data_IF_004558118185
#
_entry.id   IF_004558118185
#
_cell.length_a   1.000
_cell.length_b   1.000
_cell.length_c   1.000
_cell.angle_alpha   90.00
_cell.angle_beta   90.00
_cell.angle_gamma   90.00
#
_symmetry.space_group_name_H-M   'P 1'
#
loop_
_entity.id
_entity.type
_entity.pdbx_description
1 polymer ?
#
# COMPACT_ATOMS: atom_id res chain seq x y z
N UNK A 1 -15.65 19.74 -49.68
CA UNK A 1 -16.30 17.95 -49.23
C UNK A 1 -15.22 17.41 -49.19
N UNK A 2 -13.67 17.97 -49.72
CA UNK A 2 -12.54 16.64 -49.72
C UNK A 2 -11.62 16.92 -48.24
N UNK A 3 -12.06 18.03 -47.46
CA UNK A 3 -11.05 18.67 -46.54
C UNK A 3 -11.96 18.38 -45.26
N UNK A 4 -13.24 17.76 -45.03
CA UNK A 4 -13.91 17.51 -43.93
C UNK A 4 -14.28 16.28 -44.04
N UNK A 5 -13.88 15.32 -45.28
CA UNK A 5 -13.62 13.86 -45.03
C UNK A 5 -12.39 13.32 -44.16
N UNK A 6 -10.78 13.94 -44.71
CA UNK A 6 -9.64 14.19 -44.30
C UNK A 6 -9.65 14.26 -42.44
N UNK A 7 -10.07 15.36 -41.94
CA UNK A 7 -10.22 15.40 -40.76
C UNK A 7 -10.87 14.76 -39.60
N UNK A 8 -12.10 14.29 -40.35
CA UNK A 8 -12.84 13.00 -39.87
C UNK A 8 -12.21 11.96 -39.50
N UNK A 9 -11.48 11.32 -40.34
CA UNK A 9 -10.72 10.25 -40.77
C UNK A 9 -9.25 10.71 -39.53
N UNK A 10 -8.80 11.55 -39.38
CA UNK A 10 -7.94 12.04 -38.45
C UNK A 10 -8.05 12.43 -37.41
N UNK A 11 -9.71 12.56 -37.08
CA UNK A 11 -9.75 12.57 -35.64
C UNK A 11 -10.50 11.24 -35.12
N UNK A 12 -10.84 10.30 -36.02
CA UNK A 12 -10.94 9.02 -35.43
C UNK A 12 -9.91 8.06 -35.16
N UNK A 13 -8.86 8.58 -36.13
CA UNK A 13 -7.59 7.60 -35.99
C UNK A 13 -6.57 8.02 -34.46
N UNK A 14 -7.02 9.57 -34.17
CA UNK A 14 -6.45 10.19 -33.02
C UNK A 14 -7.11 9.68 -31.87
N UNK A 15 -8.25 9.50 -31.67
CA UNK A 15 -9.37 8.40 -31.14
C UNK A 15 -8.83 6.97 -30.64
N UNK A 16 -8.52 6.49 -31.77
CA UNK A 16 -8.21 5.07 -31.47
C UNK A 16 -6.98 4.75 -30.83
N UNK A 17 -5.79 6.18 -31.50
CA UNK A 17 -4.80 6.10 -30.42
C UNK A 17 -4.96 6.04 -29.17
N UNK A 18 -5.62 7.04 -29.09
CA UNK A 18 -6.02 7.32 -27.28
C UNK A 18 -6.49 6.05 -26.54
N UNK A 19 -7.48 5.41 -27.31
CA UNK A 19 -8.33 4.41 -26.66
C UNK A 19 -7.18 3.12 -26.69
N UNK A 20 -5.74 3.25 -27.30
CA UNK A 20 -5.14 2.33 -27.13
C UNK A 20 -3.97 2.35 -26.02
N UNK A 21 -3.95 3.36 -25.64
CA UNK A 21 -2.82 4.12 -24.71
C UNK A 21 -2.96 4.33 -23.57
N UNK A 22 -4.65 4.02 -23.09
CA UNK A 22 -4.96 3.71 -21.89
C UNK A 22 -4.32 2.82 -21.12
N UNK A 23 -3.45 3.49 -19.64
CA UNK A 23 -3.03 2.54 -18.77
C UNK A 23 -3.69 1.43 -18.16
N UNK A 24 -3.50 0.32 -18.14
CA UNK A 24 -4.08 -0.38 -17.30
C UNK A 24 -4.06 0.35 -15.76
N UNK A 25 -5.63 0.29 -15.49
CA UNK A 25 -6.04 0.64 -13.74
C UNK A 25 -5.88 -0.52 -13.29
N UNK A 26 -4.65 -1.09 -12.68
CA UNK A 26 -4.94 -1.96 -11.92
C UNK A 26 -5.82 -1.92 -10.67
N UNK A 27 -6.80 -2.14 -10.72
CA UNK A 27 -7.86 -2.02 -9.15
C UNK A 27 -7.05 -2.51 -8.06
N UNK A 28 -7.33 -1.36 -7.37
CA UNK A 28 -6.49 -2.26 -6.24
C UNK A 28 -8.02 -3.41 -5.66
N UNK A 29 -7.20 -4.70 -5.55
CA UNK A 29 -8.35 -5.73 -4.73
C UNK A 29 -9.10 -5.16 -4.29
N UNK A 30 -10.24 -6.29 -3.67
CA UNK A 30 -11.12 -5.91 -2.57
C UNK A 30 -10.21 -6.03 -1.15
N UNK A 31 -10.58 -5.03 -0.38
CA UNK A 31 -9.71 -4.86 0.83
C UNK A 31 -9.92 -5.77 1.90
N UNK A 32 -9.29 -6.86 2.71
CA UNK A 32 -9.44 -7.63 3.28
C UNK A 32 -8.66 -7.19 4.66
N UNK A 33 -9.21 -6.63 5.58
CA UNK A 33 -8.65 -5.42 6.76
C UNK A 33 -9.04 -7.17 7.70
N UNK A 34 -7.76 -7.26 8.47
CA UNK A 34 -7.91 -8.25 9.16
C UNK A 34 -7.06 -7.20 10.89
N UNK A 35 -7.83 -7.47 11.67
CA UNK A 35 -7.37 -6.61 13.19
C UNK A 35 -5.83 -7.76 13.19
N UNK A 36 -4.56 -7.41 13.57
CA UNK A 36 -3.64 -8.55 14.02
C UNK A 36 -3.36 -8.00 15.47
N UNK A 37 -3.63 -6.92 15.74
CA UNK A 37 -3.01 -6.41 17.29
C UNK A 37 -4.05 -5.11 17.76
N UNK A 38 -3.83 -5.09 18.99
CA UNK A 38 -4.65 -4.35 19.76
C UNK A 38 -4.01 -3.85 20.74
N UNK A 39 -3.14 -2.89 21.55
CA UNK A 39 -2.42 -2.49 23.09
C UNK A 39 -3.00 -1.45 23.36
N UNK A 40 -1.92 -0.89 24.49
CA UNK A 40 -2.03 0.62 25.08
C UNK A 40 -1.68 1.74 23.98
N UNK A 41 -1.20 1.55 22.79
CA UNK A 41 -0.98 2.72 21.89
C UNK A 41 -1.57 2.43 20.82
N UNK A 42 -2.20 1.29 20.34
CA UNK A 42 -3.13 1.22 19.46
C UNK A 42 -3.39 0.40 18.71
N UNK A 43 -4.14 0.57 17.56
CA UNK A 43 -4.60 -0.80 17.06
C UNK A 43 -3.76 -1.22 15.79
N UNK A 44 -3.14 -2.14 15.10
CA UNK A 44 -2.84 -2.90 14.08
C UNK A 44 -3.63 -3.35 13.08
N UNK A 45 -3.78 -3.41 11.52
CA UNK A 45 -4.44 -4.20 11.24
C UNK A 45 -3.77 -4.24 9.58
N UNK A 46 -3.67 -5.20 9.08
CA UNK A 46 -3.61 -5.61 7.94
C UNK A 46 -4.39 -5.86 7.15
N UNK A 47 -4.13 -5.45 5.65
CA UNK A 47 -5.04 -5.49 4.10
C UNK A 47 -4.13 -6.87 3.70
N UNK A 48 -5.04 -8.01 4.27
CA UNK A 48 -4.38 -9.26 3.51
C UNK A 48 -4.36 -9.57 1.75
N UNK A 49 -5.78 -8.59 1.42
CA UNK A 49 -5.74 -8.95 -0.17
C UNK A 49 -5.27 -7.73 -1.23
N UNK A 50 -4.03 -6.93 -0.06
CA UNK A 50 -2.87 -5.94 -0.40
C UNK A 50 -1.15 -6.82 -0.87
N UNK A 51 -1.02 -7.85 0.05
CA UNK A 51 -0.15 -8.35 -0.24
C UNK A 51 0.87 -8.93 -1.58
N UNK A 52 1.80 -8.14 -1.54
CA UNK A 52 2.20 -8.85 -2.73
C UNK A 52 4.01 -9.08 -2.90
N UNK A 53 4.00 -10.50 -3.70
CA UNK A 53 5.89 -10.61 -3.20
C UNK A 53 5.95 -10.09 -4.98
N UNK A 54 7.39 -9.44 -4.33
CA UNK A 54 8.50 -8.60 -5.22
C UNK A 54 9.21 -9.46 -5.66
N UNK A 55 9.49 -8.85 -7.42
CA UNK A 55 10.81 -9.51 -7.68
C UNK A 55 11.70 -9.94 -7.18
N UNK A 56 12.34 -9.38 -6.15
CA UNK A 56 13.58 -9.52 -5.09
C UNK A 56 13.47 -9.96 -4.21
N UNK A 57 12.19 -11.31 -3.79
CA UNK A 57 12.19 -11.63 -2.81
C UNK A 57 11.34 -11.02 -1.20
N UNK A 58 11.37 -9.59 -1.53
CA UNK A 58 10.64 -8.91 -0.58
C UNK A 58 8.94 -8.97 -0.87
N UNK A 59 8.80 -8.42 -0.02
CA UNK A 59 7.01 -8.38 -0.20
C UNK A 59 6.66 -6.64 0.40
N UNK A 60 5.77 -6.32 -0.30
CA UNK A 60 5.19 -4.78 -0.37
C UNK A 60 3.36 -5.40 0.24
N UNK A 61 3.09 -4.67 1.69
CA UNK A 61 1.66 -4.39 2.27
C UNK A 61 1.07 -3.16 2.59
N UNK A 62 0.02 -3.14 2.50
CA UNK A 62 -0.71 -1.94 3.40
C UNK A 62 -1.02 -2.88 4.74
N UNK A 63 -0.93 -1.80 5.43
CA UNK A 63 -1.18 -1.52 7.05
C UNK A 63 -2.04 -0.47 7.30
N UNK A 64 -2.69 -0.23 8.65
CA UNK A 64 -3.63 0.56 8.50
C UNK A 64 -3.30 0.71 10.03
N UNK A 65 -3.02 2.04 11.20
CA UNK A 65 -2.58 1.77 12.88
C UNK A 65 -3.42 2.81 12.88
N UNK A 66 -4.28 2.71 13.94
CA UNK A 66 -4.93 3.46 14.71
C UNK A 66 -4.18 4.01 16.26
N UNK A 67 -3.72 5.12 16.41
CA UNK A 67 -3.03 5.46 17.49
C UNK A 67 -4.14 5.57 18.86
N UNK A 68 -4.53 5.22 19.65
CA UNK A 68 -5.28 5.46 20.88
C UNK A 68 -5.38 6.91 21.13
N UNK A 69 -6.27 7.52 21.47
CA UNK A 69 -6.09 8.86 22.07
C UNK A 69 -5.41 8.60 23.40
N UNK A 70 -4.39 10.17 23.69
CA UNK A 70 -3.68 10.55 24.58
C UNK A 70 -5.18 11.24 25.70
N UNK A 71 -4.77 11.00 26.81
CA UNK A 71 -5.70 11.69 27.86
C UNK A 71 -5.86 13.20 27.68
N UNK A 72 -5.75 13.70 26.93
CA UNK A 72 -6.43 15.33 26.23
C UNK A 72 -7.31 15.28 25.72
N UNK A 73 -8.09 16.31 26.26
CA UNK A 73 -9.88 16.60 26.24
C UNK A 73 -9.94 16.91 24.53
N UNK A 74 -9.00 16.67 23.80
CA UNK A 74 -9.04 17.28 22.42
C UNK A 74 -8.46 16.08 21.66
N UNK A 75 -7.86 15.04 21.79
CA UNK A 75 -7.28 13.55 20.75
C UNK A 75 -8.27 12.74 20.90
N UNK A 76 -8.85 12.36 19.88
CA UNK A 76 -9.54 11.52 19.15
C UNK A 76 -8.88 10.22 18.69
N UNK A 77 -8.12 10.29 18.74
CA UNK A 77 -6.70 9.45 18.41
C UNK A 77 -6.32 9.40 16.38
N UNK A 78 -5.40 8.77 16.29
CA UNK A 78 -4.78 9.28 14.64
C UNK A 78 -4.98 7.95 14.06
N UNK A 79 -5.53 8.07 12.43
CA UNK A 79 -5.23 6.82 11.76
C UNK A 79 -4.39 7.27 10.94
N UNK A 80 -3.63 6.36 10.49
CA UNK A 80 -2.71 6.38 9.30
C UNK A 80 -2.27 4.99 8.72
N UNK A 81 -2.36 5.42 7.15
CA UNK A 81 -2.06 4.21 6.45
C UNK A 81 -0.35 4.19 5.65
N UNK A 82 -0.14 2.84 6.04
CA UNK A 82 1.50 2.88 5.75
C UNK A 82 1.55 1.73 4.76
N UNK A 83 1.85 1.79 3.78
CA UNK A 83 2.31 0.80 2.49
C UNK A 83 3.98 0.42 2.95
N UNK A 84 4.00 -0.46 3.43
CA UNK A 84 5.46 -1.37 3.86
C UNK A 84 6.19 -2.59 2.87
N UNK A 85 7.62 -1.91 2.72
CA UNK A 85 8.29 -3.07 1.87
C UNK A 85 8.79 -4.09 3.39
N UNK A 86 8.72 -5.31 2.94
CA UNK A 86 9.38 -6.08 4.60
C UNK A 86 10.62 -7.27 3.50
N UNK A 87 11.13 -7.25 4.18
CA UNK A 87 12.27 -7.82 3.81
C UNK A 87 12.16 -9.10 5.31
N UNK A 88 11.43 -9.94 4.79
CA UNK A 88 11.44 -11.47 5.90
C UNK A 88 12.51 -12.29 5.95
N UNK A 89 13.71 -12.38 5.47
CA UNK A 89 14.75 -13.33 5.67
C UNK A 89 15.79 -12.72 6.87
N UNK A 90 15.63 -11.28 6.28
CA UNK A 90 16.28 -9.83 7.50
C UNK A 90 15.57 -9.37 8.87
N UNK A 91 14.07 -9.87 8.46
CA UNK A 91 13.08 -9.25 9.43
C UNK A 91 13.30 -7.86 9.58
N UNK A 92 13.46 -6.90 8.48
CA UNK A 92 13.67 -5.47 8.13
C UNK A 92 12.07 -4.98 7.11
N UNK A 93 12.20 -4.41 7.41
CA UNK A 93 10.91 -3.36 7.44
C UNK A 93 11.16 -2.11 6.09
N UNK A 94 10.67 -0.94 5.88
CA UNK A 94 10.33 0.52 5.30
C UNK A 94 9.15 0.76 4.83
N UNK A 95 8.84 2.06 5.10
CA UNK A 95 7.59 2.94 4.74
C UNK A 95 7.81 3.53 3.07
N UNK A 96 7.02 2.96 2.54
CA UNK A 96 7.22 3.27 1.16
C UNK A 96 6.33 4.34 0.64
N UNK A 97 5.32 4.37 1.71
CA UNK A 97 4.10 5.36 1.11
C UNK A 97 3.55 5.75 2.86
N UNK A 98 3.00 6.64 3.19
CA UNK A 98 2.08 7.39 4.63
C UNK A 98 0.78 7.81 4.13
N UNK A 99 -0.10 7.68 4.23
CA UNK A 99 -1.24 8.54 4.15
C UNK A 99 -1.16 8.81 2.90
N UNK A 100 -0.69 7.65 1.91
CA UNK A 100 -0.63 8.14 0.29
C UNK A 100 0.51 8.93 0.25
N UNK A 101 1.25 9.73 0.48
CA UNK A 101 2.97 10.37 0.56
C UNK A 101 3.58 9.37 0.24
N UNK A 102 4.34 9.22 -0.80
CA UNK A 102 5.60 8.72 -1.09
C UNK A 102 6.82 9.07 -0.20
N UNK A 103 7.31 8.04 0.66
CA UNK A 103 8.47 8.07 1.34
C UNK A 103 10.14 7.55 0.45
N UNK A 104 10.52 8.06 -0.08
CA UNK A 104 11.63 8.19 -1.41
C UNK A 104 12.75 7.86 -0.85
N UNK A 105 12.77 8.33 1.00
CA UNK A 105 14.71 8.72 1.83
C UNK A 105 14.25 7.68 2.95
N UNK A 106 13.22 6.59 3.10
CA UNK A 106 12.97 5.70 3.75
C UNK A 106 14.00 4.28 3.90
N UNK A 107 14.24 3.89 4.99
CA UNK A 107 15.70 3.50 4.99
C UNK A 107 15.08 1.58 5.80
N UNK A 108 15.86 1.00 5.94
CA UNK A 108 15.40 -0.47 5.98
C UNK A 108 15.83 0.02 7.50
N UNK A 109 14.58 -0.49 8.18
CA UNK A 109 14.94 -0.71 9.77
C UNK A 109 14.32 -1.94 10.44
N UNK A 110 14.94 -2.07 11.38
CA UNK A 110 14.07 -3.54 12.91
C UNK A 110 13.46 -2.92 13.33
N UNK A 111 11.86 -3.36 13.61
CA UNK A 111 11.04 -3.55 14.95
C UNK A 111 11.54 -2.78 16.00
N UNK A 112 12.66 -2.80 16.11
CA UNK A 112 13.22 -2.47 17.70
C UNK A 112 12.44 -2.98 19.02
N UNK A 113 11.87 -4.06 18.99
CA UNK A 113 10.41 -4.83 19.79
C UNK A 113 9.64 -3.81 19.70
N UNK A 114 9.46 -3.18 18.80
CA UNK A 114 7.72 -2.70 18.76
C UNK A 114 6.67 -4.00 18.48
N UNK A 115 5.93 -4.52 19.67
CA UNK A 115 5.12 -5.76 18.97
C UNK A 115 4.10 -5.48 17.68
N UNK A 116 3.53 -4.09 17.73
CA UNK A 116 2.42 -4.15 16.68
C UNK A 116 3.50 -4.50 15.23
N UNK A 117 4.80 -3.61 15.38
CA UNK A 117 5.75 -4.07 13.59
C UNK A 117 6.15 -5.41 13.89
N UNK A 118 6.14 -6.44 14.80
CA UNK A 118 6.64 -7.33 14.35
C UNK A 118 5.37 -8.39 14.27
N UNK A 119 4.22 -7.96 14.48
CA UNK A 119 3.15 -8.86 14.10
C UNK A 119 2.59 -8.78 13.02
N UNK A 120 2.82 -7.53 12.09
CA UNK A 120 2.87 -7.11 10.90
C UNK A 120 3.68 -7.91 9.96
N UNK A 121 5.06 -8.54 9.75
CA UNK A 121 6.27 -8.85 9.77
C UNK A 121 5.94 -10.29 9.90
N UNK A 122 5.36 -10.59 10.85
CA UNK A 122 5.60 -11.87 10.97
C UNK A 122 3.76 -12.35 9.77
N UNK A 123 3.11 -11.84 10.11
CA UNK A 123 1.63 -12.00 9.28
C UNK A 123 2.07 -12.15 8.02
N UNK A 124 2.44 -10.83 7.69
CA UNK A 124 2.70 -10.37 6.25
C UNK A 124 4.04 -12.10 5.74
N UNK A 125 5.06 -12.19 6.02
CA UNK A 125 5.99 -13.18 5.95
C UNK A 125 4.90 -14.90 5.87
N UNK A 126 4.36 -14.72 6.87
CA UNK A 126 3.80 -16.27 6.48
C UNK A 126 3.37 -16.85 5.59
N UNK A 127 2.48 -15.97 5.16
CA UNK A 127 1.36 -16.20 3.50
C UNK A 127 2.51 -16.62 2.62
N UNK A 128 3.84 -16.80 2.55
CA UNK A 128 4.93 -17.24 1.52
C UNK A 128 5.63 -18.24 1.84
N UNK A 129 5.63 -18.91 3.21
CA UNK A 129 6.04 -20.09 3.40
C UNK A 129 6.02 -21.50 3.26
N UNK A 130 4.52 -21.06 2.83
CA UNK A 130 4.06 -22.75 1.94
C UNK A 130 4.61 -22.99 0.41
#
# INVERSE_FOLDING_TARGET
>A
MRIISNFFYFSLSLLFFILNFAPYSYGIGNVDWVLLKENNEGKEWLDKGSIKQLSNGEISVLTKFFKNPTNSDDDDGELSLYVMRINCDEKKFKDTSINGIPQFTSKWQTSNNDELIDIVIENSCSEFIN
#
